data_IF_374875404759
#
_entry.id   IF_374875404759
#
_cell.length_a   1.000
_cell.length_b   1.000
_cell.length_c   1.000
_cell.angle_alpha   90.00
_cell.angle_beta   90.00
_cell.angle_gamma   90.00
#
_symmetry.space_group_name_H-M   'P 1'
#
loop_
_entity.id
_entity.type
_entity.pdbx_description
1 polymer ?
#
# COMPACT_ATOMS: atom_id res chain seq x y z
N UNK A 1 38.58 34.24 21.05
CA UNK A 1 37.32 33.08 21.47
C UNK A 1 37.39 32.28 20.19
N UNK A 2 37.47 30.80 20.11
CA UNK A 2 37.58 30.25 18.71
C UNK A 2 36.13 29.31 18.80
N UNK A 3 34.87 30.34 18.21
CA UNK A 3 33.11 29.77 18.13
C UNK A 3 33.69 28.54 16.98
N UNK A 4 33.97 27.03 17.62
CA UNK A 4 34.30 26.07 17.18
C UNK A 4 32.68 25.89 16.37
N UNK A 5 32.36 26.18 15.13
CA UNK A 5 31.47 25.79 14.47
C UNK A 5 31.44 24.39 14.22
N UNK A 6 30.18 23.44 14.99
CA UNK A 6 30.37 22.33 14.82
C UNK A 6 29.79 21.82 13.38
N UNK A 7 30.83 20.75 13.06
CA UNK A 7 30.56 20.40 11.98
C UNK A 7 29.26 19.88 11.33
N UNK A 8 28.45 20.61 9.95
CA UNK A 8 27.38 21.09 9.47
C UNK A 8 27.05 19.71 8.58
N UNK A 9 27.91 19.02 8.79
CA UNK A 9 27.66 17.97 8.32
C UNK A 9 27.82 16.48 8.75
N UNK A 10 27.00 15.76 9.50
CA UNK A 10 27.19 14.69 10.65
C UNK A 10 27.18 13.29 9.57
N UNK A 11 28.01 12.68 9.30
CA UNK A 11 28.09 11.49 8.17
C UNK A 11 27.34 10.41 8.47
N UNK A 12 26.92 10.07 10.35
CA UNK A 12 26.27 8.64 10.35
C UNK A 12 24.51 9.41 10.31
N UNK A 13 24.78 10.73 10.73
CA UNK A 13 23.10 10.82 10.67
C UNK A 13 22.57 11.14 8.97
N UNK A 14 23.46 11.49 8.05
CA UNK A 14 23.13 11.44 6.84
C UNK A 14 23.07 9.85 5.81
N UNK A 15 23.87 9.28 6.90
CA UNK A 15 23.88 8.07 6.37
C UNK A 15 22.66 6.73 6.73
N UNK A 16 21.89 7.45 7.73
CA UNK A 16 20.70 7.12 8.46
C UNK A 16 19.55 7.76 7.58
N UNK A 17 20.01 9.18 7.11
CA UNK A 17 18.73 9.76 6.75
C UNK A 17 18.90 9.13 5.11
N UNK A 18 19.36 8.54 4.39
CA UNK A 18 19.29 8.13 3.17
C UNK A 18 18.82 6.72 3.22
N UNK A 19 19.41 5.59 3.91
CA UNK A 19 18.75 4.12 4.37
C UNK A 19 17.08 4.48 4.75
N UNK A 20 16.92 5.39 5.67
CA UNK A 20 15.69 6.21 5.55
C UNK A 20 14.89 6.15 4.45
N UNK A 21 15.23 6.96 3.71
CA UNK A 21 14.32 7.57 2.38
C UNK A 21 14.81 5.89 1.26
N UNK A 22 15.36 5.02 1.58
CA UNK A 22 15.46 4.27 0.42
C UNK A 22 14.51 3.27 1.07
N UNK A 23 14.16 2.78 2.25
CA UNK A 23 13.36 2.38 2.89
C UNK A 23 11.98 2.74 2.85
N UNK A 24 12.04 3.85 3.10
CA UNK A 24 10.09 4.18 2.82
C UNK A 24 10.15 4.51 1.15
N UNK A 25 11.09 4.75 0.07
CA UNK A 25 10.57 4.19 -1.39
C UNK A 25 10.80 2.14 -1.60
N UNK A 26 10.90 1.79 -0.43
CA UNK A 26 10.65 0.11 -1.17
C UNK A 26 9.47 -0.17 -0.22
N UNK A 27 8.96 0.52 0.91
CA UNK A 27 7.39 0.60 1.81
C UNK A 27 6.68 1.14 0.56
N UNK A 28 7.11 1.88 -0.14
CA UNK A 28 5.65 2.89 -1.07
C UNK A 28 5.70 2.03 -2.53
N UNK A 29 6.69 1.53 -2.94
CA UNK A 29 6.44 0.57 -3.68
C UNK A 29 5.57 -0.79 -3.50
N UNK A 30 5.82 -1.57 -2.33
CA UNK A 30 5.12 -2.96 -1.68
C UNK A 30 3.83 -2.49 -1.86
N UNK A 31 3.82 -1.06 -0.89
CA UNK A 31 2.01 -0.57 -0.93
C UNK A 31 1.35 -0.94 -1.66
N UNK A 32 1.91 0.36 -2.89
CA UNK A 32 1.10 0.12 -4.24
C UNK A 32 1.21 -0.77 -4.68
N UNK A 33 1.96 -2.07 -5.13
CA UNK A 33 2.01 -3.12 -5.81
C UNK A 33 0.82 -4.02 -4.99
N UNK A 34 0.68 -3.90 -3.49
CA UNK A 34 -0.33 -4.69 -3.34
C UNK A 34 -1.93 -4.30 -3.01
N UNK A 35 -2.12 -2.97 -3.12
CA UNK A 35 -3.20 -1.99 -3.37
C UNK A 35 -3.96 -2.27 -4.93
N UNK A 36 -2.53 -2.53 -5.60
CA UNK A 36 -2.95 -3.11 -7.34
C UNK A 36 -3.44 -4.32 -6.88
N UNK A 37 -2.95 -5.21 -6.56
CA UNK A 37 -3.28 -6.88 -6.46
C UNK A 37 -4.51 -6.52 -6.07
N UNK A 38 -4.87 -6.51 -4.89
CA UNK A 38 -5.89 -6.44 -4.55
C UNK A 38 -7.16 -6.03 -4.93
N UNK A 39 -7.23 -4.72 -5.46
CA UNK A 39 -8.08 -3.99 -6.48
C UNK A 39 -8.69 -5.44 -7.55
N UNK A 40 -7.68 -5.45 -7.91
CA UNK A 40 -7.75 -6.58 -9.19
C UNK A 40 -8.58 -7.78 -8.93
N UNK A 41 -8.26 -8.59 -7.79
CA UNK A 41 -8.73 -9.80 -7.16
C UNK A 41 -9.96 -9.15 -6.98
N UNK A 42 -10.48 -8.18 -6.08
CA UNK A 42 -11.80 -7.48 -5.65
C UNK A 42 -12.74 -7.53 -7.08
N UNK A 43 -11.70 -6.62 -7.98
CA UNK A 43 -12.35 -5.88 -8.85
C UNK A 43 -12.97 -7.55 -9.97
N UNK A 44 -12.38 -8.19 -9.93
CA UNK A 44 -12.66 -9.61 -10.82
C UNK A 44 -13.43 -10.18 -9.96
N UNK A 45 -13.65 -10.29 -8.66
CA UNK A 45 -14.59 -10.62 -7.91
C UNK A 45 -15.89 -10.64 -8.14
N UNK A 46 -16.32 -9.36 -7.94
CA UNK A 46 -17.27 -8.69 -7.60
C UNK A 46 -17.79 -8.65 -9.65
N UNK A 47 -16.89 -8.60 -10.25
CA UNK A 47 -17.39 -8.88 -11.90
C UNK A 47 -17.79 -10.61 -11.97
N UNK A 48 -16.95 -11.57 -11.67
CA UNK A 48 -17.64 -12.73 -11.30
C UNK A 48 -18.83 -13.27 -11.07
N UNK A 49 -18.82 -12.62 -10.11
CA UNK A 49 -20.28 -12.36 -8.97
C UNK A 49 -21.51 -12.31 -9.64
N UNK A 50 -21.64 -11.14 -10.57
CA UNK A 50 -22.34 -10.33 -11.59
C UNK A 50 -22.94 -11.72 -13.09
N UNK A 51 -21.47 -11.66 -13.49
CA UNK A 51 -21.40 -12.31 -14.98
C UNK A 51 -21.30 -14.35 -14.78
N UNK A 52 -20.95 -14.86 -13.98
CA UNK A 52 -21.17 -15.81 -13.40
C UNK A 52 -19.71 -16.69 -13.68
N UNK A 53 -19.36 -17.71 -13.35
CA UNK A 53 -17.69 -18.59 -13.55
C UNK A 53 -17.36 -18.81 -14.47
N UNK A 54 -15.90 -18.70 -14.79
CA UNK A 54 -15.45 -19.57 -15.74
C UNK A 54 -16.12 -20.81 -15.78
N UNK A 55 -15.87 -21.50 -16.68
CA UNK A 55 -16.07 -23.07 -17.24
C UNK A 55 -14.85 -23.42 -16.40
N UNK A 56 -15.16 -25.18 -16.03
CA UNK A 56 -13.79 -25.66 -14.90
C UNK A 56 -12.81 -26.59 -16.23
N UNK A 57 -13.28 -26.88 -17.14
CA UNK A 57 -12.63 -26.90 -18.41
C UNK A 57 -11.79 -25.96 -18.95
N UNK A 58 -12.09 -24.85 -18.90
CA UNK A 58 -11.27 -23.69 -20.20
C UNK A 58 -9.98 -23.88 -20.18
N UNK A 59 -9.80 -23.38 -21.28
CA UNK A 59 -8.44 -23.17 -21.54
C UNK A 59 -7.92 -22.08 -21.21
N UNK A 60 -6.24 -22.17 -21.21
CA UNK A 60 -5.69 -20.83 -20.78
C UNK A 60 -6.10 -19.69 -22.05
N UNK A 61 -6.62 -19.87 -22.88
CA UNK A 61 -6.99 -18.83 -23.65
C UNK A 61 -8.14 -18.47 -23.47
N UNK A 62 -8.86 -19.26 -23.32
CA UNK A 62 -10.39 -19.23 -22.63
C UNK A 62 -10.53 -18.26 -21.23
N UNK A 63 -9.81 -18.91 -20.78
CA UNK A 63 -9.45 -18.08 -18.84
C UNK A 63 -8.61 -16.42 -19.54
N UNK A 64 -7.88 -16.37 -20.23
CA UNK A 64 -7.52 -15.16 -20.41
C UNK A 64 -8.48 -14.00 -21.00
N UNK A 65 -9.30 -15.07 -22.33
CA UNK A 65 -10.23 -14.06 -23.10
C UNK A 65 -11.51 -13.41 -21.92
N UNK A 66 -11.66 -14.80 -21.07
CA UNK A 66 -12.90 -14.41 -19.92
C UNK A 66 -12.33 -13.21 -19.22
N UNK A 67 -11.44 -13.11 -18.70
CA UNK A 67 -10.40 -12.39 -17.62
C UNK A 67 -11.08 -10.57 -17.98
N UNK A 68 -9.88 -10.73 -19.46
CA UNK A 68 -10.51 -9.22 -20.24
C UNK A 68 -11.91 -9.21 -20.58
N UNK A 69 -12.77 -10.17 -20.95
CA UNK A 69 -14.23 -9.44 -21.16
C UNK A 69 -14.20 -9.15 -19.73
N UNK A 70 -14.40 -9.70 -18.43
CA UNK A 70 -14.41 -9.27 -16.92
C UNK A 70 -13.72 -7.96 -16.65
N UNK A 71 -12.79 -7.21 -17.12
CA UNK A 71 -11.97 -6.01 -17.07
C UNK A 71 -12.64 -5.35 -17.98
N UNK A 72 -13.49 -5.42 -18.81
CA UNK A 72 -14.23 -4.71 -19.94
C UNK A 72 -15.52 -3.61 -18.82
N UNK A 73 -15.82 -4.91 -17.68
CA UNK A 73 -17.63 -4.79 -17.09
C UNK A 73 -17.31 -3.58 -16.70
N UNK A 74 -18.52 -2.95 -16.28
CA UNK A 74 -18.71 -1.37 -15.48
C UNK A 74 -18.50 -1.88 -13.85
N UNK A 75 -18.71 -2.92 -13.54
CA UNK A 75 -18.43 -3.43 -11.87
C UNK A 75 -17.14 -3.47 -11.72
N UNK A 76 -16.37 -4.11 -12.73
CA UNK A 76 -14.41 -4.08 -12.67
C UNK A 76 -14.03 -2.94 -12.47
N UNK A 77 -14.69 -2.10 -13.33
CA UNK A 77 -13.96 -0.24 -13.53
C UNK A 77 -14.29 0.15 -12.46
N UNK A 78 -15.61 0.53 -12.01
CA UNK A 78 -16.29 0.83 -10.58
C UNK A 78 -15.37 0.49 -9.43
N UNK A 79 -14.84 -1.17 -9.21
CA UNK A 79 -14.85 -1.51 -7.99
C UNK A 79 -13.13 -0.91 -8.04
N UNK A 80 -12.10 -1.38 -9.14
CA UNK A 80 -10.67 -0.61 -9.68
C UNK A 80 -10.71 0.67 -9.38
N UNK A 81 -11.73 1.56 -9.17
CA UNK A 81 -11.30 3.11 -8.83
C UNK A 81 -11.55 3.07 -7.93
N UNK A 82 -11.98 2.58 -7.07
CA UNK A 82 -11.36 2.64 -5.75
C UNK A 82 -10.11 1.94 -4.64
N UNK A 83 -8.96 1.78 -5.43
CA UNK A 83 -7.59 1.54 -5.73
C UNK A 83 -6.77 1.89 -6.57
N UNK A 84 -7.61 2.69 -7.47
CA UNK A 84 -7.02 3.45 -8.49
C UNK A 84 -6.49 4.95 -8.04
N UNK A 85 -5.27 5.76 -8.68
CA UNK A 85 -4.93 7.06 -8.73
C UNK A 85 -5.81 8.00 -8.35
N UNK A 86 -5.54 8.45 -7.01
CA UNK A 86 -6.44 9.42 -6.00
C UNK A 86 -7.67 8.85 -5.33
N UNK A 87 -7.56 7.77 -5.02
CA UNK A 87 -8.44 7.02 -4.36
C UNK A 87 -8.05 7.25 -3.09
N UNK A 88 -9.49 6.73 -2.45
CA UNK A 88 -9.29 6.86 -0.48
C UNK A 88 -8.21 5.91 -0.31
N UNK A 89 -7.84 4.58 -0.66
CA UNK A 89 -6.96 4.01 -0.52
C UNK A 89 -5.49 4.44 -0.54
N UNK A 90 -5.31 5.38 -2.06
CA UNK A 90 -3.79 5.91 -2.27
C UNK A 90 -3.96 6.83 -0.47
N UNK A 91 -4.70 7.63 -0.67
CA UNK A 91 -5.49 8.69 0.00
C UNK A 91 -4.63 8.17 1.98
N UNK A 92 -5.17 7.68 2.27
CA UNK A 92 -4.90 6.49 3.58
C UNK A 92 -3.87 5.88 3.53
N UNK A 93 -3.29 5.58 2.77
CA UNK A 93 -1.46 4.79 2.62
C UNK A 93 -0.79 5.47 2.54
N UNK A 94 -0.94 7.07 1.93
CA UNK A 94 -0.26 7.99 1.80
C UNK A 94 -0.39 8.92 3.47
N UNK A 95 -1.81 8.98 3.90
CA UNK A 95 -1.80 9.29 5.34
C UNK A 95 -0.98 8.78 6.57
N UNK A 96 -0.68 7.21 5.99
CA UNK A 96 -0.10 6.56 7.06
C UNK A 96 1.37 6.73 6.66
N UNK A 97 1.83 6.92 5.69
CA UNK A 97 3.72 6.93 5.73
C UNK A 97 3.67 8.04 6.16
N UNK A 98 2.89 9.23 5.70
CA UNK A 98 3.45 10.94 6.40
C UNK A 98 3.13 10.43 7.88
N UNK A 99 2.31 10.17 8.49
CA UNK A 99 2.26 9.90 10.04
C UNK A 99 3.25 9.25 10.48
N UNK A 100 3.85 8.01 9.91
CA UNK A 100 5.52 7.27 10.57
C UNK A 100 6.02 8.43 9.79
N UNK A 101 6.29 8.84 8.76
CA UNK A 101 7.36 10.13 8.97
C UNK A 101 7.30 11.23 9.68
N UNK A 102 6.21 11.32 10.02
CA UNK A 102 5.95 12.29 11.21
C UNK A 102 6.22 12.53 12.53
N UNK A 103 6.19 10.74 13.27
CA UNK A 103 6.00 10.08 14.33
C UNK A 103 7.40 10.16 14.27
N UNK A 104 8.40 10.22 13.24
CA UNK A 104 10.00 9.63 13.42
C UNK A 104 11.26 10.49 12.61
N UNK A 105 11.02 12.03 13.09
CA UNK A 105 11.40 12.68 12.60
C UNK A 105 13.05 12.62 12.93
N UNK A 106 13.23 11.45 13.29
CA UNK A 106 14.79 10.56 13.94
C UNK A 106 14.78 9.58 13.77
N UNK A 107 13.62 8.33 13.51
CA UNK A 107 14.14 7.12 13.96
C UNK A 107 12.53 6.29 13.91
N UNK A 108 12.67 6.29 12.17
CA UNK A 108 11.22 6.02 11.15
C UNK A 108 11.57 4.09 11.40
N UNK A 109 12.60 3.45 12.17
CA UNK A 109 12.59 2.13 12.65
C UNK A 109 12.23 2.25 13.76
N UNK A 110 12.19 2.72 14.81
CA UNK A 110 11.73 2.59 16.39
C UNK A 110 10.28 3.13 15.93
N UNK A 111 9.44 3.82 15.62
CA UNK A 111 8.31 4.36 15.28
C UNK A 111 7.40 3.23 14.39
N UNK A 112 7.79 2.49 13.33
CA UNK A 112 7.33 1.47 13.06
C UNK A 112 7.42 -0.46 14.03
N UNK A 113 8.46 0.38 14.75
CA UNK A 113 8.63 -1.08 15.77
C UNK A 113 7.11 -1.01 17.14
N UNK A 114 6.64 0.37 17.01
CA UNK A 114 5.83 0.32 18.23
C UNK A 114 4.26 0.62 17.79
N UNK A 115 4.63 0.40 15.83
CA UNK A 115 2.72 0.71 15.43
C UNK A 115 2.34 -0.87 14.98
N UNK A 116 1.21 -1.04 15.61
CA UNK A 116 0.88 -2.81 15.23
C UNK A 116 -0.28 -2.09 13.95
N UNK A 117 -0.08 -3.56 12.93
CA UNK A 117 -0.34 -3.69 11.83
C UNK A 117 -2.20 -3.59 11.94
N UNK A 118 -2.69 -3.84 12.85
CA UNK A 118 -4.00 -3.88 13.20
C UNK A 118 -4.59 -2.54 13.05
N UNK A 119 -4.33 -1.22 14.45
CA UNK A 119 -4.35 -0.05 14.16
C UNK A 119 -3.84 0.68 13.01
N UNK A 120 -2.94 0.58 11.65
CA UNK A 120 -2.19 0.80 10.74
C UNK A 120 -3.49 0.69 9.92
N UNK A 121 -3.91 -0.88 9.41
CA UNK A 121 -5.12 -1.19 9.06
C UNK A 121 -6.11 -0.36 9.28
N UNK A 122 -6.86 -0.25 10.60
CA UNK A 122 -7.83 0.30 11.41
C UNK A 122 -8.04 2.28 10.63
N UNK A 123 -6.66 2.95 10.92
CA UNK A 123 -6.64 4.05 9.99
C UNK A 123 -6.37 4.27 8.48
N UNK A 124 -5.99 2.90 8.02
CA UNK A 124 -6.40 3.22 6.28
C UNK A 124 -7.47 2.79 6.06
N UNK A 125 -8.13 1.85 6.72
CA UNK A 125 -9.78 1.80 6.19
C UNK A 125 -10.59 2.39 6.39
N UNK A 126 -10.22 3.08 7.75
CA UNK A 126 -11.20 4.25 7.89
C UNK A 126 -11.21 5.46 7.15
N UNK A 127 -10.04 5.92 6.83
CA UNK A 127 -9.89 6.87 5.71
C UNK A 127 -10.30 6.06 3.84
N UNK A 128 -10.02 5.09 3.99
CA UNK A 128 -10.15 4.58 2.69
C UNK A 128 -11.50 4.08 2.31
N UNK A 129 -12.49 4.12 3.06
CA UNK A 129 -13.86 3.30 3.02
C UNK A 129 -13.89 1.73 2.65
N UNK A 130 -12.51 1.63 3.44
CA UNK A 130 -12.64 0.19 3.33
C UNK A 130 -12.45 -0.10 4.90
N UNK A 131 -14.14 -0.44 5.37
CA UNK A 131 -14.33 -1.21 6.44
C UNK A 131 -14.49 -2.64 6.68
N UNK A 132 -12.86 -2.78 6.89
CA UNK A 132 -12.87 -4.24 6.97
C UNK A 132 -12.61 -5.10 6.44
N UNK A 133 -11.58 -5.07 5.22
CA UNK A 133 -10.86 -5.60 3.76
C UNK A 133 -9.68 -6.15 3.89
N UNK A 134 -9.34 -7.26 4.22
CA UNK A 134 -7.94 -7.73 3.60
C UNK A 134 -7.00 -6.79 3.09
N UNK A 135 -7.36 -5.93 1.92
CA UNK A 135 -6.89 -5.22 1.11
C UNK A 135 -5.70 -4.05 2.51
N UNK A 136 -6.70 -3.35 3.32
CA UNK A 136 -6.16 -2.59 4.59
C UNK A 136 -5.18 -3.07 6.07
N UNK A 137 -5.27 -4.63 6.09
CA UNK A 137 -4.38 -5.38 6.29
C UNK A 137 -2.83 -5.65 5.82
N UNK A 138 -2.98 -6.22 4.43
CA UNK A 138 -1.92 -6.34 3.88
C UNK A 138 -1.26 -5.02 3.39
N UNK A 139 -1.77 -4.11 3.28
CA UNK A 139 -1.02 -2.66 2.91
C UNK A 139 -0.43 -2.46 4.45
N UNK A 140 -1.22 -2.66 5.41
CA UNK A 140 -0.52 -2.35 6.93
C UNK A 140 0.75 -3.06 7.12
N UNK A 141 0.51 -4.43 7.09
CA UNK A 141 1.71 -5.35 7.03
C UNK A 141 2.54 -5.06 6.40
N UNK A 142 2.58 -4.94 5.35
CA UNK A 142 3.81 -4.44 4.15
C UNK A 142 4.07 -3.01 4.52
N UNK A 143 3.47 -2.03 5.32
CA UNK A 143 4.14 -0.97 6.07
C UNK A 143 4.76 -1.15 6.91
N UNK A 144 4.39 -2.12 7.62
CA UNK A 144 4.99 -2.44 8.76
C UNK A 144 6.55 -3.34 8.87
N UNK A 145 6.38 -4.33 7.43
CA UNK A 145 7.42 -4.98 6.84
C UNK A 145 8.78 -4.61 6.47
N UNK A 146 8.20 -3.61 5.65
CA UNK A 146 9.25 -3.04 4.97
C UNK A 146 10.60 -2.41 5.39
N UNK A 147 10.66 -2.58 6.92
CA UNK A 147 11.87 -2.12 7.89
C UNK A 147 12.81 -3.47 8.40
N UNK A 148 13.01 -4.87 7.76
CA UNK A 148 13.41 -5.73 8.28
C UNK A 148 14.69 -6.22 7.54
#
# INVERSE_FOLDING_TARGET
ANDSISPIFDKEKEQNRLKEIGMISDIGGQVADIARTQGELNALKVAQDKYGPLQADATEEQRQAYLAKLRETPEYKKEQEKFGTGSDIQRGIQAATAALQGLAGDNIVGALAGASAPELANFIGHNAGINDNDAAKAIAHAILGGVT
#
